data_IF_887696623074
#
_entry.id   IF_887696623074
#
_cell.length_a   1.000
_cell.length_b   1.000
_cell.length_c   1.000
_cell.angle_alpha   90.00
_cell.angle_beta   90.00
_cell.angle_gamma   90.00
#
_symmetry.space_group_name_H-M   'P 1'
#
loop_
_entity.id
_entity.type
_entity.pdbx_description
1 polymer ?
#
# COMPACT_ATOMS: atom_id res chain seq x y z
N UNK A 1 -1.03 -14.50 11.87
CA UNK A 1 0.64 -14.46 12.23
C UNK A 1 0.54 -12.96 13.25
N UNK A 2 1.35 -13.00 14.05
CA UNK A 2 1.81 -11.78 14.72
C UNK A 2 3.00 -10.50 14.18
N UNK A 3 2.49 -9.59 13.91
CA UNK A 3 3.17 -8.29 13.06
C UNK A 3 3.28 -7.22 13.70
N UNK A 4 4.81 -6.40 13.65
CA UNK A 4 4.47 -5.30 14.76
C UNK A 4 4.81 -4.14 13.11
N UNK A 5 3.95 -3.27 14.00
CA UNK A 5 3.51 -1.85 13.18
C UNK A 5 3.73 -0.70 13.98
N UNK A 6 3.85 0.05 12.87
CA UNK A 6 3.55 1.75 14.17
C UNK A 6 2.09 2.24 13.22
N UNK A 7 0.84 2.33 14.67
CA UNK A 7 -0.13 1.90 14.29
C UNK A 7 -0.56 3.88 14.61
N UNK A 8 -1.14 4.70 13.43
CA UNK A 8 -1.77 5.89 13.94
C UNK A 8 -3.57 5.66 14.14
N UNK A 9 -3.37 5.79 16.19
CA UNK A 9 -4.24 5.39 16.81
C UNK A 9 -5.56 6.78 16.55
N UNK A 10 -5.02 7.93 16.38
CA UNK A 10 -6.00 8.58 16.05
C UNK A 10 -5.62 9.68 15.48
N UNK A 11 -5.82 10.91 15.42
CA UNK A 11 -5.66 12.10 14.86
C UNK A 11 -4.79 12.96 15.69
N UNK A 12 -3.41 13.41 14.63
CA UNK A 12 -3.01 14.69 15.64
C UNK A 12 -1.95 13.85 16.80
N UNK A 13 -1.74 12.43 17.04
CA UNK A 13 -0.96 11.71 18.10
C UNK A 13 -0.52 11.03 17.38
N UNK A 14 1.51 10.80 18.11
CA UNK A 14 2.30 9.99 17.61
C UNK A 14 1.97 8.87 17.29
N UNK A 15 2.42 8.32 16.15
CA UNK A 15 2.37 6.61 15.81
C UNK A 15 2.77 5.91 16.81
N UNK A 16 2.37 4.59 17.14
CA UNK A 16 2.21 3.76 18.39
C UNK A 16 3.02 2.32 18.21
N UNK A 17 4.00 2.42 18.34
CA UNK A 17 4.70 1.29 17.99
C UNK A 17 4.23 -0.12 18.72
N UNK A 18 3.36 -1.55 17.95
CA UNK A 18 3.00 -2.54 18.67
C UNK A 18 2.98 -3.63 17.98
N UNK A 19 2.69 -4.55 18.36
CA UNK A 19 2.21 -6.08 18.11
C UNK A 19 0.72 -6.00 17.82
N UNK A 20 0.47 -6.33 16.37
CA UNK A 20 -0.70 -6.61 15.99
C UNK A 20 -1.14 -8.06 15.55
N UNK A 21 -2.44 -7.98 15.46
CA UNK A 21 -2.88 -9.83 14.11
C UNK A 21 -3.11 -9.14 13.08
N UNK A 22 -2.07 -10.21 12.20
CA UNK A 22 -2.01 -10.22 10.77
C UNK A 22 -3.04 -11.72 10.39
N UNK A 23 -3.97 -11.71 9.61
CA UNK A 23 -4.65 -12.60 8.95
C UNK A 23 -2.97 -12.76 7.10
N UNK A 24 -3.64 -14.01 7.43
CA UNK A 24 -2.95 -14.80 5.74
C UNK A 24 -3.89 -14.10 4.45
N UNK A 25 -2.95 -14.22 3.18
CA UNK A 25 -2.95 -14.26 2.01
C UNK A 25 -4.77 -14.64 1.63
N UNK A 26 -5.59 -14.10 1.45
CA UNK A 26 -7.15 -14.69 0.66
C UNK A 26 -6.59 -15.16 -0.78
N UNK A 27 -8.06 -15.26 -1.23
CA UNK A 27 -7.77 -14.96 -2.90
C UNK A 27 -7.45 -13.84 -3.69
N UNK A 28 -6.35 -14.23 -4.33
CA UNK A 28 -6.24 -12.91 -5.23
C UNK A 28 -4.76 -12.22 -4.40
N UNK A 29 -4.64 -12.60 -3.06
CA UNK A 29 -3.96 -11.74 -2.31
C UNK A 29 -2.36 -12.61 -1.98
N UNK A 30 -1.49 -11.32 -1.29
CA UNK A 30 -0.29 -11.91 -1.53
C UNK A 30 0.45 -11.30 0.05
N UNK A 31 1.09 -11.78 0.69
CA UNK A 31 2.19 -11.10 2.18
C UNK A 31 2.96 -11.11 1.84
N UNK A 32 3.55 -9.84 2.07
CA UNK A 32 4.50 -9.39 1.64
C UNK A 32 5.66 -8.70 3.04
N UNK A 33 6.82 -9.50 3.22
CA UNK A 33 7.88 -8.68 4.46
C UNK A 33 8.40 -7.53 3.71
N UNK A 34 7.94 -6.34 4.30
CA UNK A 34 8.19 -5.20 4.26
C UNK A 34 10.04 -4.96 4.85
N UNK A 35 10.98 -4.93 3.39
CA UNK A 35 11.89 -4.68 3.83
C UNK A 35 12.60 -3.22 3.85
N UNK A 36 11.90 -1.90 3.19
CA UNK A 36 12.09 -0.55 3.36
C UNK A 36 10.50 0.04 3.09
N UNK A 37 10.58 0.96 3.12
CA UNK A 37 9.39 2.02 3.35
C UNK A 37 10.07 3.33 4.15
N UNK A 38 9.55 4.50 2.84
CA UNK A 38 9.43 6.00 2.75
C UNK A 38 8.46 6.64 4.06
N UNK A 39 8.62 8.04 4.11
CA UNK A 39 7.42 8.88 5.18
C UNK A 39 7.11 9.91 3.87
N UNK A 40 5.93 9.77 3.36
CA UNK A 40 5.91 10.66 2.55
C UNK A 40 5.18 12.14 3.55
N UNK A 41 4.99 13.18 2.79
CA UNK A 41 4.56 14.51 3.64
C UNK A 41 2.65 13.42 3.72
N UNK A 42 2.23 12.97 2.49
CA UNK A 42 0.85 12.28 2.18
C UNK A 42 0.58 11.70 4.08
N UNK A 43 1.25 10.56 4.38
CA UNK A 43 0.99 10.15 6.10
C UNK A 43 1.07 10.89 6.78
N UNK A 44 2.07 12.35 6.69
CA UNK A 44 1.81 13.10 8.05
C UNK A 44 0.46 14.00 8.05
N UNK A 45 0.19 14.37 6.89
CA UNK A 45 -1.27 15.17 6.26
C UNK A 45 -2.08 14.41 6.75
N UNK A 46 -2.29 13.17 6.57
CA UNK A 46 -3.55 12.12 7.18
C UNK A 46 -3.52 11.86 8.40
N UNK A 47 -1.67 11.74 9.05
CA UNK A 47 -1.53 11.68 10.98
C UNK A 47 -2.18 13.35 11.46
N UNK A 48 -2.06 13.87 11.00
CA UNK A 48 -2.17 15.18 11.70
C UNK A 48 -3.27 15.44 11.71
N UNK A 49 -4.54 15.15 11.44
CA UNK A 49 -5.94 15.09 10.96
C UNK A 49 -6.32 15.96 10.37
N UNK A 50 -5.38 16.97 8.87
CA UNK A 50 -5.65 17.62 8.04
C UNK A 50 -6.61 16.71 6.60
N UNK A 51 -6.83 15.79 6.69
CA UNK A 51 -6.89 14.65 5.67
C UNK A 51 -8.46 14.34 6.10
N UNK A 52 -9.01 14.96 5.08
CA UNK A 52 -10.18 15.06 5.61
C UNK A 52 -11.56 13.12 5.12
N UNK A 53 -10.35 12.70 4.55
CA UNK A 53 -10.32 11.17 4.65
C UNK A 53 -9.80 9.95 5.31
N UNK A 54 -9.09 10.60 6.15
CA UNK A 54 -8.41 9.68 7.06
C UNK A 54 -8.52 9.35 8.17
N UNK A 55 -8.64 7.79 8.12
CA UNK A 55 -9.11 6.78 9.02
C UNK A 55 -8.83 6.55 10.40
N UNK A 56 -9.35 6.42 11.07
CA UNK A 56 -8.24 5.47 12.40
C UNK A 56 -9.43 4.46 13.29
N UNK A 57 -8.62 3.23 13.88
CA UNK A 57 -6.83 3.24 13.79
C UNK A 57 -6.66 2.82 12.22
N UNK A 58 -5.42 3.17 12.28
CA UNK A 58 -4.86 2.65 10.45
C UNK A 58 -3.22 2.60 10.91
N UNK A 59 -2.73 1.38 9.91
CA UNK A 59 -1.73 1.44 10.06
C UNK A 59 -1.05 1.68 8.63
N UNK A 60 -0.54 3.07 8.69
CA UNK A 60 0.09 4.07 7.44
C UNK A 60 1.20 3.32 6.74
N UNK A 61 1.97 4.18 5.85
CA UNK A 61 2.73 4.03 4.82
C UNK A 61 2.35 3.70 3.58
N UNK A 62 2.76 3.84 2.64
CA UNK A 62 2.55 3.56 0.99
C UNK A 62 3.83 3.79 -0.12
N UNK A 63 5.00 3.98 0.75
CA UNK A 63 6.32 4.20 0.17
C UNK A 63 7.03 2.60 0.39
N UNK A 64 6.36 1.55 -1.02
CA UNK A 64 7.01 0.48 0.19
C UNK A 64 7.91 -0.71 -0.43
N UNK A 65 8.58 -1.38 0.02
CA UNK A 65 9.50 -2.19 -0.59
C UNK A 65 10.02 -3.41 -0.42
N UNK A 66 9.70 -4.70 -0.80
CA UNK A 66 9.73 -6.05 -0.01
C UNK A 66 9.81 -6.81 -0.81
N UNK A 67 9.57 -8.15 -0.27
CA UNK A 67 9.56 -9.69 -0.36
C UNK A 67 8.45 -10.28 -0.26
N UNK A 68 8.09 -11.08 -0.91
CA UNK A 68 6.82 -12.25 -1.09
C UNK A 68 7.10 -13.19 -0.28
N UNK A 69 6.53 -13.61 0.71
CA UNK A 69 6.52 -14.32 1.65
C UNK A 69 5.65 -15.59 1.81
N UNK A 70 4.18 -15.34 1.05
CA UNK A 70 3.06 -16.02 1.32
C UNK A 70 2.31 -15.43 -0.13
N UNK A 71 1.50 -16.27 -0.69
CA UNK A 71 0.61 -16.53 -1.78
C UNK A 71 -0.68 -17.07 -1.12
N UNK A 72 -2.29 -16.06 -1.75
CA UNK A 72 -3.07 -16.97 -1.34
C UNK A 72 -3.27 -18.05 -2.54
N UNK A 73 -4.63 -18.51 -2.98
CA UNK A 73 -5.02 -18.47 -3.72
C UNK A 73 -5.88 -17.82 -4.99
N UNK A 74 -5.74 -18.40 -6.30
CA UNK A 74 -5.59 -17.28 -7.41
C UNK A 74 -4.62 -16.38 -7.41
N UNK A 75 -3.54 -16.55 -6.96
CA UNK A 75 -2.24 -15.47 -7.61
C UNK A 75 -1.17 -16.28 -8.52
N UNK A 76 -1.37 -15.43 -9.83
CA UNK A 76 -0.44 -16.56 -10.70
C UNK A 76 0.83 -15.32 -11.15
N UNK A 77 1.51 -14.30 -10.98
CA UNK A 77 2.06 -13.86 -11.78
C UNK A 77 2.74 -13.49 -10.66
N UNK A 78 2.87 -13.82 -9.10
CA UNK A 78 4.13 -13.93 -8.40
C UNK A 78 3.89 -14.83 -7.44
N UNK A 79 5.38 -15.13 -6.71
CA UNK A 79 5.46 -16.53 -6.08
C UNK A 79 6.33 -15.84 -5.07
N UNK A 80 6.15 -16.82 -3.89
CA UNK A 80 7.57 -17.07 -3.03
C UNK A 80 8.62 -16.37 -3.12
N UNK A 81 9.72 -15.23 -2.89
CA UNK A 81 10.67 -14.63 -3.32
C UNK A 81 10.88 -13.59 -3.88
N UNK A 82 9.47 -13.50 -5.03
CA UNK A 82 9.69 -12.43 -5.80
C UNK A 82 9.93 -11.00 -4.54
N UNK A 83 10.53 -9.84 -5.12
CA UNK A 83 10.81 -8.76 -4.99
C UNK A 83 9.98 -7.90 -5.44
N UNK A 84 8.84 -7.11 -4.59
CA UNK A 84 8.27 -6.46 -4.84
C UNK A 84 7.99 -4.30 -4.78
N UNK A 85 6.91 -4.13 -5.04
CA UNK A 85 6.57 -2.80 -4.64
C UNK A 85 5.33 -2.31 -5.15
N UNK A 86 4.27 -2.19 -3.67
CA UNK A 86 2.90 -1.47 -3.76
C UNK A 86 2.76 -0.49 -4.15
N UNK A 87 1.61 -0.61 -5.23
CA UNK A 87 1.14 0.37 -5.84
C UNK A 87 -0.55 0.81 -5.31
N UNK A 88 0.01 2.24 -4.65
CA UNK A 88 -1.49 2.67 -3.77
C UNK A 88 -2.83 3.22 -4.54
N UNK A 89 -2.33 3.06 -6.11
CA UNK A 89 -3.65 3.17 -7.06
C UNK A 89 -3.90 1.99 -7.81
N UNK A 90 -4.22 1.05 -7.42
CA UNK A 90 -4.18 -0.15 -8.62
C UNK A 90 -5.42 -0.44 -9.29
N UNK A 91 -5.41 -0.99 -10.16
CA UNK A 91 -6.63 -0.61 -11.68
C UNK A 91 -7.04 -2.49 -11.26
N UNK A 92 -8.09 -2.10 -12.03
CA UNK A 92 -8.99 -3.40 -11.65
C UNK A 92 -9.23 -4.01 -12.83
N UNK A 93 -8.29 -3.29 -13.75
CA UNK A 93 -8.27 -3.53 -15.55
C UNK A 93 -9.80 -3.91 -16.23
N UNK A 94 -10.59 -3.81 -15.51
CA UNK A 94 -12.07 -4.09 -16.51
C UNK A 94 -12.95 -2.36 -16.48
N UNK A 95 -12.78 -1.43 -15.70
CA UNK A 95 -13.28 -0.24 -15.66
C UNK A 95 -13.31 0.20 -17.11
N UNK A 96 -14.19 1.28 -17.02
CA UNK A 96 -13.93 2.47 -18.27
C UNK A 96 -12.94 3.36 -18.10
N UNK A 97 -11.96 3.88 -16.62
CA UNK A 97 -10.73 4.11 -16.74
C UNK A 97 -9.76 3.51 -16.42
N UNK A 98 -9.89 1.87 -16.44
CA UNK A 98 -8.67 0.87 -16.14
C UNK A 98 -8.40 0.54 -17.76
N UNK A 99 -9.73 1.15 -18.67
CA UNK A 99 -9.33 0.66 -20.12
C UNK A 99 -8.83 2.28 -21.10
N UNK A 100 -9.03 2.71 -20.38
CA UNK A 100 -8.57 4.29 -21.20
C UNK A 100 -7.07 4.43 -20.98
N UNK A 101 -6.53 5.18 -21.91
CA UNK A 101 -5.05 5.08 -22.06
C UNK A 101 -4.31 5.99 -21.05
N UNK A 102 -5.55 6.67 -20.31
CA UNK A 102 -4.92 7.55 -18.78
C UNK A 102 -5.60 6.76 -17.80
N UNK A 103 -4.90 5.44 -17.28
CA UNK A 103 -5.22 4.68 -16.08
C UNK A 103 -5.10 4.62 -14.93
N UNK A 104 -4.90 6.23 -14.60
CA UNK A 104 -4.68 6.42 -13.08
C UNK A 104 -5.66 6.55 -12.15
N UNK A 105 -7.34 5.99 -12.71
CA UNK A 105 -8.69 6.56 -11.72
C UNK A 105 -9.58 5.28 -11.36
N UNK A 106 -9.09 4.04 -11.75
CA UNK A 106 -9.64 3.47 -10.88
C UNK A 106 -10.66 3.73 -10.01
N UNK A 107 -12.35 3.31 -10.52
CA UNK A 107 -13.16 3.76 -9.16
C UNK A 107 -13.63 2.67 -8.29
N UNK A 108 -13.28 1.04 -9.29
CA UNK A 108 -13.63 -0.24 -8.53
C UNK A 108 -12.91 -0.31 -6.99
N UNK A 109 -11.56 0.06 -7.42
CA UNK A 109 -10.86 -0.13 -6.00
C UNK A 109 -11.15 0.87 -4.85
N UNK A 110 -11.35 2.06 -5.46
CA UNK A 110 -11.97 2.82 -4.33
C UNK A 110 -12.85 2.65 -3.53
N UNK A 111 -13.45 2.05 -4.25
CA UNK A 111 -15.07 1.62 -2.95
C UNK A 111 -14.83 1.55 -1.56
N UNK A 112 -13.71 0.07 -2.07
CA UNK A 112 -13.09 -0.26 -0.42
C UNK A 112 -11.73 0.52 -0.04
N UNK A 113 -10.97 0.61 -0.51
CA UNK A 113 -9.42 1.23 -0.43
C UNK A 113 -10.11 2.74 0.30
N UNK A 114 -10.96 2.92 0.06
CA UNK A 114 -11.37 4.50 0.21
C UNK A 114 -11.53 4.28 2.20
N UNK A 115 -12.67 3.24 2.23
CA UNK A 115 -12.58 2.57 3.52
C UNK A 115 -12.20 2.43 4.31
N UNK A 116 -10.27 2.18 4.35
CA UNK A 116 -9.56 1.61 4.89
C UNK A 116 -9.57 -0.05 4.84
N UNK A 117 -10.55 -0.78 4.09
CA UNK A 117 -10.57 -1.94 3.47
C UNK A 117 -10.19 -2.80 2.18
N UNK A 118 -10.03 -3.67 2.22
CA UNK A 118 -9.28 -5.20 1.09
C UNK A 118 -10.47 -4.84 0.57
N UNK A 119 -10.36 -5.63 -0.99
CA UNK A 119 -11.20 -5.85 -2.17
C UNK A 119 -12.60 -6.04 -1.60
N UNK A 120 -12.19 -7.82 -0.54
CA UNK A 120 -13.56 -8.01 0.16
C UNK A 120 -14.65 -7.49 1.23
N UNK A 121 -14.08 -6.08 1.38
CA UNK A 121 -14.53 -4.97 2.39
C UNK A 121 -14.39 -5.90 3.88
N UNK A 122 -13.31 -6.45 3.99
CA UNK A 122 -12.45 -6.47 5.54
C UNK A 122 -11.34 -5.81 5.77
N UNK A 123 -10.88 -6.12 6.84
CA UNK A 123 -9.70 -5.44 6.77
C UNK A 123 -8.47 -7.32 7.43
N UNK A 124 -7.58 -7.18 6.84
CA UNK A 124 -6.55 -8.17 7.52
C UNK A 124 -5.89 -7.98 9.15
N UNK A 125 -5.84 -6.77 9.27
CA UNK A 125 -5.18 -6.31 10.64
C UNK A 125 -6.31 -6.24 11.85
N UNK A 126 -5.99 -6.42 12.82
CA UNK A 126 -6.39 -5.87 14.26
C UNK A 126 -5.51 -6.13 15.12
N UNK A 127 -6.16 -5.20 16.38
CA UNK A 127 -5.60 -5.25 18.05
C UNK A 127 -5.29 -7.20 18.30
N UNK A 128 -4.42 -6.96 19.13
CA UNK A 128 -4.83 -8.16 19.55
C UNK A 128 -5.91 -8.73 20.22
N UNK A 129 -6.88 -7.75 20.84
CA UNK A 129 -8.14 -7.96 21.40
C UNK A 129 -9.00 -8.61 20.28
N UNK A 130 -8.99 -8.12 19.00
CA UNK A 130 -9.80 -8.38 18.16
C UNK A 130 -9.83 -7.11 17.11
N UNK A 131 -9.86 -5.98 17.83
CA UNK A 131 -10.55 -4.66 17.51
C UNK A 131 -9.97 -4.38 15.66
N UNK A 132 -10.53 -4.04 14.96
CA UNK A 132 -10.09 -4.13 13.34
C UNK A 132 -9.05 -2.91 13.29
N UNK A 133 -8.58 -2.83 12.42
CA UNK A 133 -7.15 -1.93 11.86
C UNK A 133 -7.04 -1.60 11.01
N UNK A 134 -7.37 -0.37 10.35
CA UNK A 134 -7.53 0.16 8.55
C UNK A 134 -6.24 -0.20 8.07
N UNK A 135 -6.74 -0.64 6.91
CA UNK A 135 -5.34 -0.38 5.65
C UNK A 135 -5.45 1.27 5.38
N UNK A 136 -4.22 1.44 5.14
CA UNK A 136 -3.58 2.68 4.82
C UNK A 136 -3.71 2.73 3.08
N UNK A 137 -4.13 3.23 2.46
CA UNK A 137 -3.82 3.30 0.94
C UNK A 137 -4.07 2.02 0.24
N UNK A 138 -4.32 0.76 0.88
CA UNK A 138 -4.43 -0.72 0.72
C UNK A 138 -3.12 -1.11 0.65
N UNK A 139 -2.08 -0.30 1.15
CA UNK A 139 -0.53 -0.51 1.37
C UNK A 139 -0.01 -0.80 2.94
N UNK A 140 -0.35 0.00 4.01
CA UNK A 140 0.03 -0.13 5.06
C UNK A 140 1.16 -0.50 5.57
N UNK A 141 2.34 0.07 5.14
CA UNK A 141 3.98 -0.35 4.85
C UNK A 141 5.01 0.18 6.25
N UNK A 142 3.74 0.57 6.81
CA UNK A 142 4.39 1.04 8.49
C UNK A 142 4.40 -0.28 9.18
N UNK A 143 4.33 -1.51 8.74
CA UNK A 143 4.39 -2.84 9.38
C UNK A 143 5.65 -3.60 8.95
N UNK A 144 6.21 -4.55 9.52
CA UNK A 144 6.94 -5.52 9.17
C UNK A 144 5.95 -6.32 8.16
N UNK A 145 5.00 -6.89 7.87
CA UNK A 145 4.52 -7.79 7.13
C UNK A 145 3.21 -7.00 6.80
N UNK A 146 2.55 -6.91 5.51
CA UNK A 146 1.47 -6.62 5.20
C UNK A 146 0.86 -7.59 3.76
N UNK A 147 -0.36 -7.45 4.04
CA UNK A 147 -1.86 -8.11 3.22
C UNK A 147 -2.06 -7.16 2.21
N UNK A 148 -1.66 -7.75 0.73
CA UNK A 148 -2.22 -6.45 -0.46
C UNK A 148 -2.84 -7.77 -1.34
N UNK A 149 -3.90 -7.13 -2.43
CA UNK A 149 -4.08 -7.65 -3.75
C UNK A 149 -3.13 -7.55 -4.75
N UNK A 150 -2.76 -9.26 -5.09
CA UNK A 150 -1.52 -9.17 -6.18
C UNK A 150 -1.62 -8.08 -7.18
N UNK A 151 -3.03 -7.52 -7.86
CA UNK A 151 -2.88 -6.37 -8.70
C UNK A 151 -2.03 -5.07 -8.33
N UNK A 152 -1.70 -4.87 -6.92
CA UNK A 152 -1.31 -3.70 -6.42
C UNK A 152 -0.12 -4.20 -6.38
N UNK A 153 0.67 -4.84 -6.46
CA UNK A 153 2.07 -5.41 -6.56
C UNK A 153 2.76 -5.17 -7.91
N UNK A 154 3.75 -4.35 -8.11
CA UNK A 154 4.97 -4.29 -9.34
C UNK A 154 6.12 -5.41 -8.65
N UNK A 155 6.21 -6.09 -9.33
CA UNK A 155 7.32 -7.40 -9.43
C UNK A 155 8.41 -6.14 -9.99
N UNK A 156 9.92 -6.35 -9.42
CA UNK A 156 10.89 -5.80 -9.55
C UNK A 156 12.01 -6.65 -9.40
N UNK A 157 13.28 -5.96 -10.08
CA UNK A 157 14.29 -7.22 -10.52
C UNK A 157 14.63 -7.19 -8.79
N UNK A 158 15.05 -8.69 -8.27
CA UNK A 158 15.60 -8.86 -7.22
C UNK A 158 17.00 -8.72 -6.71
N UNK A 159 17.81 -7.82 -7.64
CA UNK A 159 19.37 -7.03 -6.72
C UNK A 159 18.96 -5.60 -6.70
N UNK A 160 17.72 -4.71 -7.08
CA UNK A 160 17.38 -3.77 -6.61
C UNK A 160 17.51 -3.53 -5.45
N UNK A 161 18.56 -2.18 -4.63
CA UNK A 161 17.64 -2.18 -3.27
C UNK A 161 16.56 -1.42 -2.76
N UNK A 162 16.14 -2.08 -1.67
CA UNK A 162 14.92 -1.92 -0.97
C UNK A 162 14.94 -0.44 -0.74
N UNK A 163 15.71 0.44 0.14
CA UNK A 163 15.68 0.95 0.36
C UNK A 163 16.41 2.66 -0.48
N UNK A 164 15.89 2.12 -2.04
CA UNK A 164 16.33 3.29 -2.87
C UNK A 164 14.97 2.82 -3.73
N UNK A 165 14.53 1.61 -3.89
CA UNK A 165 13.55 1.73 -5.11
C UNK A 165 11.73 1.86 -4.10
N UNK A 166 11.87 1.59 -2.48
CA UNK A 166 10.74 2.00 -2.47
C UNK A 166 9.91 2.79 -2.34
N UNK A 167 10.57 4.52 -3.10
CA UNK A 167 10.30 5.54 -3.51
C UNK A 167 9.20 5.38 -4.57
N UNK A 168 9.44 4.51 -6.00
CA UNK A 168 8.87 4.44 -7.02
C UNK A 168 7.32 4.45 -6.60
N UNK A 169 7.06 3.48 -5.60
CA UNK A 169 5.62 3.77 -5.87
C UNK A 169 4.82 5.29 -5.90
N UNK A 170 5.71 5.95 -5.52
CA UNK A 170 4.78 7.43 -4.85
C UNK A 170 5.91 8.57 -5.44
N UNK A 171 6.73 8.89 -5.01
CA UNK A 171 7.27 10.22 -4.84
C UNK A 171 8.09 10.17 -5.86
N UNK A 172 8.89 9.05 -6.37
CA UNK A 172 9.43 9.37 -7.74
C UNK A 172 8.69 9.61 -8.88
N UNK A 173 7.54 8.53 -9.29
CA UNK A 173 6.50 8.42 -10.47
C UNK A 173 5.88 10.28 -9.97
N UNK A 174 5.29 10.36 -8.61
CA UNK A 174 5.11 11.81 -8.99
C UNK A 174 5.65 12.96 -9.15
N UNK A 175 6.96 12.89 -8.98
CA UNK A 175 8.11 14.07 -9.18
C UNK A 175 8.58 13.89 -10.71
N UNK A 176 8.52 12.75 -11.45
CA UNK A 176 8.54 12.89 -13.11
C UNK A 176 7.13 12.75 -13.76
N UNK A 177 6.37 12.73 -12.62
CA UNK A 177 4.71 13.13 -13.86
C UNK A 177 4.80 14.40 -13.72
N UNK A 178 5.36 15.75 -12.25
CA UNK A 178 4.98 16.32 -12.29
C UNK A 178 5.96 17.16 -13.40
N UNK A 179 7.35 16.77 -13.48
CA UNK A 179 8.21 17.60 -14.57
C UNK A 179 7.99 17.54 -16.01
N UNK A 180 7.58 16.03 -16.33
CA UNK A 180 7.03 16.12 -17.76
C UNK A 180 5.64 16.42 -17.96
N UNK A 181 4.66 16.17 -17.39
CA UNK A 181 3.20 16.33 -18.05
C UNK A 181 2.57 17.87 -17.01
N UNK A 182 2.85 17.91 -16.52
CA UNK A 182 2.49 19.57 -16.04
C UNK A 182 3.23 20.51 -16.09
N UNK A 183 4.97 20.77 -15.73
CA UNK A 183 5.96 21.70 -16.14
C UNK A 183 6.24 21.63 -17.41
N UNK A 184 6.31 20.62 -18.44
CA UNK A 184 6.40 20.09 -19.87
C UNK A 184 8.06 20.48 -20.46
N UNK A 185 8.67 20.10 -19.07
CA UNK A 185 10.05 20.36 -19.39
C UNK A 185 10.50 19.21 -19.83
N UNK A 186 11.18 19.57 -21.37
CA UNK A 186 11.89 19.32 -22.27
C UNK A 186 13.59 18.86 -22.15
N UNK A 187 13.54 17.74 -22.49
CA UNK A 187 15.35 17.12 -22.82
C UNK A 187 15.68 17.89 -23.15
N UNK A 188 17.03 18.54 -22.03
CA UNK A 188 17.93 19.33 -23.17
C UNK A 188 19.01 19.04 -23.58
#
# INVERSE_FOLDING_TARGET
MRTRAAVAMEAGKPLEVMDVNLEGPKAGEVLVEIKATGICHTDEFTLSGSDPEGLFPAILGHEGAGVVVEVGPDVFDLKVGDHVIPLYTPECRQCEYCLHPKTNLCQAIRETQGRGLMPDGTSRFSMLDGTPILHYMGCSTFSNFTVLPEIALAKINSKAPFDKVCYIGCGVTTGIGAVINTAKVEIG
#
